data_IF_010213341827
#
_entry.id   IF_010213341827
#
_cell.length_a   1.000
_cell.length_b   1.000
_cell.length_c   1.000
_cell.angle_alpha   90.00
_cell.angle_beta   90.00
_cell.angle_gamma   90.00
#
_symmetry.space_group_name_H-M   'P 1'
#
loop_
_entity.id
_entity.type
_entity.pdbx_description
1 polymer ?
#
# COMPACT_ATOMS: atom_id res chain seq x y z
N UNK A 1 -7.65 -2.81 24.32
CA UNK A 1 -7.49 -4.32 23.60
C UNK A 1 -7.08 -4.29 22.12
N UNK A 2 -7.76 -3.34 21.07
CA UNK A 2 -7.55 -3.67 19.96
C UNK A 2 -6.33 -2.82 19.63
N UNK A 3 -5.67 -1.70 20.16
CA UNK A 3 -3.99 -1.39 20.30
C UNK A 3 -3.21 -2.36 20.64
N UNK A 4 -3.37 -2.85 21.33
CA UNK A 4 -2.22 -4.47 21.73
C UNK A 4 -2.13 -4.96 20.49
N UNK A 5 -3.18 -5.69 20.00
CA UNK A 5 -3.15 -6.38 18.72
C UNK A 5 -2.12 -5.72 17.36
N UNK A 6 -2.94 -4.70 17.31
CA UNK A 6 -1.66 -3.71 16.32
C UNK A 6 -0.43 -3.37 16.69
N UNK A 7 0.16 -3.41 18.16
CA UNK A 7 1.34 -2.95 18.21
C UNK A 7 2.03 -4.73 18.15
N UNK A 8 1.30 -5.92 18.45
CA UNK A 8 1.80 -7.00 18.48
C UNK A 8 1.71 -7.34 16.75
N UNK A 9 1.08 -6.93 15.67
CA UNK A 9 1.24 -7.01 14.43
C UNK A 9 2.21 -6.24 13.71
N UNK A 10 2.69 -5.63 14.37
CA UNK A 10 3.74 -4.42 14.02
C UNK A 10 5.28 -5.03 14.70
N UNK A 11 4.91 -5.98 15.20
CA UNK A 11 6.44 -6.80 15.17
C UNK A 11 6.84 -8.12 14.37
N UNK A 12 5.35 -8.24 13.65
CA UNK A 12 6.06 -8.98 12.23
C UNK A 12 6.69 -8.41 11.32
N UNK A 13 6.87 -7.39 11.50
CA UNK A 13 7.71 -6.28 10.44
C UNK A 13 9.44 -6.45 10.53
N UNK A 14 9.45 -6.75 12.09
CA UNK A 14 10.91 -7.18 12.12
C UNK A 14 11.87 -8.45 11.80
N UNK A 15 10.35 -9.32 11.04
CA UNK A 15 10.83 -10.39 10.46
C UNK A 15 11.41 -10.26 9.17
N UNK A 16 11.10 -8.72 8.46
CA UNK A 16 11.88 -8.69 7.49
C UNK A 16 13.35 -8.53 7.80
N UNK A 17 13.64 -7.64 8.94
CA UNK A 17 15.21 -7.41 9.05
C UNK A 17 15.74 -9.16 9.18
N UNK A 18 15.09 -9.72 9.79
CA UNK A 18 15.79 -10.80 10.05
C UNK A 18 15.92 -11.92 8.86
N UNK A 19 14.98 -11.91 8.15
CA UNK A 19 14.99 -12.47 6.89
C UNK A 19 16.20 -11.50 5.84
N UNK A 20 16.22 -10.40 5.68
CA UNK A 20 17.30 -9.73 4.70
C UNK A 20 18.68 -10.25 5.48
N UNK A 21 18.80 -10.18 7.10
CA UNK A 21 20.13 -10.53 7.11
C UNK A 21 19.99 -12.05 7.34
N UNK A 22 19.33 -12.41 7.19
CA UNK A 22 19.63 -13.97 6.89
C UNK A 22 20.04 -14.82 5.70
N UNK A 23 19.30 -13.88 4.66
CA UNK A 23 19.65 -14.18 3.36
C UNK A 23 21.11 -13.69 3.30
N UNK A 24 21.44 -12.94 4.17
CA UNK A 24 23.28 -12.66 3.54
C UNK A 24 23.57 -12.21 2.11
N UNK A 25 22.85 -10.59 2.00
CA UNK A 25 23.23 -10.05 0.87
C UNK A 25 24.38 -8.74 0.98
N UNK A 26 24.73 -8.62 -0.26
CA UNK A 26 25.90 -7.93 -0.46
C UNK A 26 25.66 -6.29 -0.12
N UNK A 27 25.77 -6.18 1.64
CA UNK A 27 25.15 -4.67 1.95
C UNK A 27 25.70 -3.90 1.38
N UNK A 28 26.89 -3.64 0.91
CA UNK A 28 27.79 -2.98 0.12
C UNK A 28 27.33 -2.23 -0.79
N UNK A 29 26.54 -2.87 -1.72
CA UNK A 29 25.43 -2.93 -2.98
C UNK A 29 24.47 -2.49 -2.42
N UNK A 30 23.58 -3.00 -1.58
CA UNK A 30 22.57 -2.58 -0.99
C UNK A 30 22.37 -1.61 -0.71
N UNK A 31 23.33 -1.35 0.53
CA UNK A 31 23.23 0.50 1.00
C UNK A 31 23.73 1.58 -0.49
N UNK A 32 24.86 0.96 -1.26
CA UNK A 32 24.91 2.42 -2.47
C UNK A 32 23.36 2.41 -3.74
N UNK A 33 23.19 1.46 -3.63
CA UNK A 33 21.31 1.13 -4.49
C UNK A 33 20.64 2.00 -3.62
N UNK A 34 20.95 2.75 -2.27
CA UNK A 34 19.96 3.87 -1.81
C UNK A 34 19.80 5.03 -2.70
N UNK A 35 20.70 5.17 -3.18
CA UNK A 35 21.15 7.08 -3.80
C UNK A 35 20.89 6.62 -5.51
N UNK A 36 21.48 5.71 -6.13
CA UNK A 36 21.80 5.33 -7.28
C UNK A 36 22.01 3.75 -7.22
N UNK A 37 21.16 3.31 -8.87
CA UNK A 37 21.43 1.63 -8.95
C UNK A 37 22.94 1.20 -9.68
N UNK A 38 23.80 0.76 -8.77
CA UNK A 38 24.60 0.57 -9.31
C UNK A 38 24.57 -1.18 -9.67
N UNK A 39 25.34 -1.50 -10.53
CA UNK A 39 25.48 -3.19 -10.80
C UNK A 39 24.87 -3.23 -11.55
N UNK A 40 23.64 -2.60 -12.30
CA UNK A 40 22.39 -2.93 -13.45
C UNK A 40 23.37 -2.45 -15.10
N UNK A 41 22.84 -3.31 -15.99
CA UNK A 41 22.84 -2.71 -17.31
C UNK A 41 22.26 -1.72 -17.84
N UNK A 42 22.10 -0.64 -17.76
CA UNK A 42 21.82 0.76 -18.37
C UNK A 42 21.03 0.05 -19.67
N UNK A 43 19.89 -0.31 -19.78
CA UNK A 43 19.25 -0.62 -21.48
C UNK A 43 17.90 0.23 -21.23
N UNK A 44 17.16 0.57 -22.55
CA UNK A 44 16.13 1.67 -22.10
C UNK A 44 14.70 0.24 -21.69
N UNK A 45 14.74 -0.58 -21.70
CA UNK A 45 13.98 -1.74 -20.83
C UNK A 45 13.77 -1.62 -19.05
N UNK A 46 15.17 -1.33 -19.16
CA UNK A 46 15.62 -1.27 -17.86
C UNK A 46 14.69 0.03 -16.81
N UNK A 47 15.62 1.16 -18.04
CA UNK A 47 15.16 2.69 -17.54
C UNK A 47 13.60 2.60 -17.49
N UNK A 48 12.97 1.76 -18.69
CA UNK A 48 11.23 2.29 -18.24
C UNK A 48 10.74 1.24 -17.32
N UNK A 49 11.79 0.13 -16.79
CA UNK A 49 10.51 -0.43 -15.69
C UNK A 49 11.26 -0.10 -14.26
N UNK A 50 12.55 0.33 -13.90
CA UNK A 50 12.56 1.40 -13.12
C UNK A 50 11.94 2.34 -12.72
N UNK A 51 11.32 3.26 -13.58
CA UNK A 51 10.65 4.44 -13.21
C UNK A 51 9.15 3.95 -13.04
N UNK A 52 8.64 3.16 -13.85
CA UNK A 52 7.14 2.23 -13.84
C UNK A 52 6.94 1.96 -12.30
N UNK A 53 8.16 0.94 -11.67
CA UNK A 53 8.11 0.45 -10.32
C UNK A 53 8.50 1.35 -9.29
N UNK A 54 9.07 2.64 -9.67
CA UNK A 54 9.49 3.24 -8.34
C UNK A 54 8.45 4.35 -8.60
N UNK A 55 7.84 4.40 -9.55
CA UNK A 55 6.07 5.41 -10.09
C UNK A 55 5.09 4.24 -8.65
N UNK A 56 5.29 3.37 -8.89
CA UNK A 56 4.52 2.75 -8.39
C UNK A 56 4.58 2.77 -6.89
N UNK A 57 6.00 2.70 -6.57
CA UNK A 57 6.37 2.83 -5.00
C UNK A 57 5.90 4.20 -4.10
N UNK A 58 6.16 5.04 -4.88
CA UNK A 58 5.83 6.45 -4.68
C UNK A 58 4.04 6.73 -4.69
N UNK A 59 3.42 6.04 -5.45
CA UNK A 59 2.25 6.36 -5.36
C UNK A 59 1.23 5.08 -4.38
N UNK A 60 2.11 4.41 -3.92
CA UNK A 60 1.62 3.76 -3.33
C UNK A 60 1.69 4.81 -1.65
N UNK A 61 2.38 5.50 -1.35
CA UNK A 61 3.51 6.24 -0.26
C UNK A 61 2.50 7.18 -0.31
N UNK A 62 2.72 7.77 -1.40
CA UNK A 62 1.48 9.43 -1.51
C UNK A 62 0.38 8.92 -2.37
N UNK A 63 -0.75 8.86 -2.00
CA UNK A 63 -2.19 9.06 -2.09
C UNK A 63 -3.07 9.56 -2.29
N UNK A 64 -3.36 10.03 -3.01
CA UNK A 64 -4.75 11.45 -3.34
C UNK A 64 -5.65 10.86 -2.27
N UNK A 65 -6.38 9.77 -2.67
CA UNK A 65 -7.15 9.73 -1.48
C UNK A 65 -7.10 9.80 -0.05
N UNK A 66 -5.78 9.18 0.67
CA UNK A 66 -5.20 9.66 1.96
C UNK A 66 -5.19 11.10 2.28
N UNK A 67 -5.26 11.84 1.64
CA UNK A 67 -4.97 13.41 1.75
C UNK A 67 -5.97 13.78 2.18
N UNK A 68 -7.45 13.07 1.23
CA UNK A 68 -8.99 13.84 1.32
C UNK A 68 -9.43 13.11 2.84
N UNK A 69 -8.96 11.45 2.87
CA UNK A 69 -9.45 10.68 3.88
C UNK A 69 -8.95 12.22 5.65
N UNK A 70 -7.81 12.15 5.34
CA UNK A 70 -7.26 13.08 6.35
C UNK A 70 -8.06 14.27 6.68
N UNK A 71 -8.25 14.70 5.97
CA UNK A 71 -8.59 16.37 5.94
C UNK A 71 -9.96 16.40 6.26
N UNK A 72 -10.64 14.89 5.77
CA UNK A 72 -12.55 15.14 6.34
C UNK A 72 -11.96 14.54 7.71
N UNK A 73 -11.45 13.75 7.73
CA UNK A 73 -11.44 13.06 9.22
C UNK A 73 -10.77 13.98 10.20
N UNK A 74 -10.24 14.68 10.12
CA UNK A 74 -9.47 16.04 10.75
C UNK A 74 -10.71 16.79 11.12
N UNK A 75 -11.33 17.36 9.84
CA UNK A 75 -12.91 18.37 10.15
C UNK A 75 -13.63 17.62 11.33
N UNK A 76 -14.10 15.98 11.16
CA UNK A 76 -14.98 15.52 11.76
C UNK A 76 -14.69 15.41 13.24
N UNK A 77 -13.33 14.84 13.47
CA UNK A 77 -12.55 15.00 14.61
C UNK A 77 -12.61 16.14 15.65
N UNK A 78 -12.55 17.21 15.14
CA UNK A 78 -12.31 18.82 15.79
C UNK A 78 -11.29 18.53 16.20
N UNK A 79 -10.23 18.20 15.65
CA UNK A 79 -8.67 18.40 16.01
C UNK A 79 -7.95 19.75 16.48
N UNK A 80 -7.92 20.01 18.32
CA UNK A 80 -7.16 21.09 18.51
C UNK A 80 -6.18 21.42 17.78
N UNK A 81 -5.74 22.52 17.90
CA UNK A 81 -4.28 22.98 17.50
C UNK A 81 -3.51 22.40 18.14
N UNK A 82 -3.01 22.10 19.65
CA UNK A 82 -1.95 21.50 20.39
C UNK A 82 -1.60 20.37 19.44
N UNK A 83 -2.88 19.45 18.90
CA UNK A 83 -3.10 18.06 18.82
C UNK A 83 -2.59 17.61 17.54
N UNK A 84 -2.09 18.62 16.69
CA UNK A 84 -1.83 18.49 15.53
C UNK A 84 -0.64 18.43 15.30
N UNK A 85 0.31 18.86 16.40
CA UNK A 85 1.85 18.95 16.00
C UNK A 85 1.82 17.43 16.67
N UNK A 86 1.56 16.96 17.63
CA UNK A 86 1.53 15.50 17.82
C UNK A 86 1.25 14.75 17.26
N UNK A 87 0.19 14.80 16.04
CA UNK A 87 -0.37 13.83 15.24
C UNK A 87 0.70 14.25 14.13
N UNK A 88 1.31 15.01 13.96
CA UNK A 88 2.19 15.09 12.60
C UNK A 88 3.75 14.73 12.89
N UNK A 89 4.22 14.38 14.44
CA UNK A 89 5.26 12.91 14.81
C UNK A 89 4.82 12.37 14.29
N UNK A 90 3.83 11.65 15.15
CA UNK A 90 3.18 10.37 14.81
C UNK A 90 3.11 9.70 14.02
N UNK A 91 2.89 10.42 12.46
CA UNK A 91 2.69 10.35 11.02
C UNK A 91 4.24 10.29 10.38
N UNK A 92 4.99 11.55 11.01
CA UNK A 92 6.99 11.22 10.02
C UNK A 92 7.43 9.98 10.76
N UNK A 93 6.95 9.40 12.09
CA UNK A 93 7.87 8.27 12.35
C UNK A 93 7.22 7.06 11.94
N UNK A 94 5.43 6.71 12.03
CA UNK A 94 5.25 5.68 11.11
C UNK A 94 5.25 5.94 9.74
N UNK A 95 5.64 6.87 8.85
CA UNK A 95 5.93 6.73 7.50
C UNK A 95 7.53 6.18 7.72
N UNK A 96 7.99 6.98 8.43
CA UNK A 96 9.78 6.71 8.59
C UNK A 96 9.92 4.89 8.57
N UNK A 97 9.14 4.33 9.34
CA UNK A 97 9.34 3.03 9.82
C UNK A 97 8.70 1.94 8.66
N UNK A 98 7.98 2.63 7.87
CA UNK A 98 7.16 1.86 7.09
C UNK A 98 8.30 1.67 5.68
N UNK A 99 9.20 3.19 5.67
CA UNK A 99 9.75 2.56 4.59
C UNK A 99 11.11 2.02 5.20
N UNK A 100 11.67 2.15 6.40
CA UNK A 100 12.42 1.31 6.64
C UNK A 100 12.10 -0.21 6.93
N UNK A 101 10.83 -0.59 7.27
CA UNK A 101 10.71 -2.09 7.03
C UNK A 101 10.56 -2.77 5.31
N UNK A 102 10.16 -1.88 4.47
CA UNK A 102 9.72 -1.54 3.01
C UNK A 102 11.67 -1.98 2.78
N UNK A 103 12.89 -1.38 2.88
CA UNK A 103 13.76 -1.56 2.97
C UNK A 103 14.82 -2.59 3.17
N UNK A 104 14.40 -3.51 3.97
CA UNK A 104 14.35 -4.71 4.23
C UNK A 104 14.06 -6.19 3.54
N UNK A 105 12.32 -5.50 3.52
CA UNK A 105 11.75 -6.43 2.53
C UNK A 105 12.33 -6.43 0.93
N UNK A 106 12.90 -5.66 0.15
CA UNK A 106 13.22 -5.31 -1.00
C UNK A 106 14.57 -6.15 -1.06
N UNK A 107 15.68 -5.73 0.28
CA UNK A 107 16.97 -6.22 -0.06
C UNK A 107 16.22 -7.96 0.30
N UNK A 108 15.69 -8.17 1.39
CA UNK A 108 15.42 -9.61 1.32
C UNK A 108 14.70 -10.78 0.20
N UNK A 109 14.28 -9.52 -0.37
CA UNK A 109 13.64 -10.67 -2.17
C UNK A 109 14.67 -10.30 -3.05
N UNK A 110 15.17 -9.40 -3.09
CA UNK A 110 16.38 -9.34 -3.78
C UNK A 110 17.01 -10.43 -3.84
N UNK A 111 17.61 -10.80 -2.34
CA UNK A 111 18.96 -11.49 -1.87
C UNK A 111 18.20 -13.01 -2.01
N UNK A 112 17.05 -13.46 -2.33
CA UNK A 112 16.22 -14.95 -2.50
C UNK A 112 15.75 -14.69 -3.47
N UNK A 113 14.93 -14.09 -4.10
CA UNK A 113 14.26 -14.43 -5.15
C UNK A 113 14.58 -14.16 -6.20
N UNK A 114 15.33 -13.03 -6.18
CA UNK A 114 15.40 -12.12 -7.67
C UNK A 114 16.88 -12.58 -8.00
N UNK A 115 18.07 -13.44 -7.25
CA UNK A 115 18.88 -14.25 -7.71
C UNK A 115 18.53 -15.97 -7.81
N UNK A 116 17.31 -16.06 -7.67
CA UNK A 116 17.15 -17.45 -8.35
C UNK A 116 15.73 -17.04 -9.46
N UNK A 117 15.73 -16.15 -9.75
CA UNK A 117 15.13 -15.60 -11.42
C UNK A 117 13.51 -16.05 -11.12
N UNK A 118 13.07 -16.18 -9.73
CA UNK A 118 12.03 -16.14 -9.10
C UNK A 118 10.77 -14.87 -9.92
N UNK A 119 9.88 -14.74 -10.69
CA UNK A 119 9.32 -13.59 -10.64
C UNK A 119 8.21 -13.76 -9.88
N UNK A 120 7.51 -12.76 -8.92
CA UNK A 120 6.72 -12.75 -8.77
C UNK A 120 5.35 -11.80 -9.18
N UNK A 121 4.54 -12.24 -9.73
CA UNK A 121 3.28 -11.54 -10.67
C UNK A 121 2.00 -11.74 -10.15
N UNK A 122 1.98 -12.06 -8.89
CA UNK A 122 0.45 -12.32 -8.15
C UNK A 122 0.79 -12.55 -6.55
N UNK A 123 -0.14 -11.97 -5.30
CA UNK A 123 -0.05 -11.86 -4.22
C UNK A 123 -0.04 -14.17 -3.82
N UNK A 124 -0.65 -14.97 -4.41
CA UNK A 124 -0.44 -15.97 -4.40
C UNK A 124 0.93 -16.66 -4.51
N UNK A 125 1.21 -16.33 -5.48
CA UNK A 125 2.84 -16.65 -5.94
C UNK A 125 3.85 -15.79 -4.34
N UNK A 126 3.61 -14.41 -4.45
CA UNK A 126 4.36 -14.19 -2.99
C UNK A 126 4.42 -15.19 -1.84
N UNK A 127 2.83 -15.35 -1.37
CA UNK A 127 2.59 -16.04 -0.16
C UNK A 127 3.34 -17.65 -0.18
N UNK A 128 3.35 -17.94 -1.46
CA UNK A 128 4.36 -19.78 -1.70
C UNK A 128 5.60 -19.53 -1.22
N UNK A 129 6.38 -17.85 -2.47
CA UNK A 129 7.66 -17.81 -2.34
C UNK A 129 8.26 -18.17 -1.12
N UNK A 130 7.53 -17.43 -0.06
CA UNK A 130 8.02 -17.10 1.84
C UNK A 130 8.18 -18.83 2.07
N UNK A 131 7.38 -19.32 1.80
CA UNK A 131 7.05 -20.92 2.60
C UNK A 131 8.58 -21.82 2.81
N UNK A 132 9.04 -21.96 1.75
CA UNK A 132 10.84 -22.76 2.04
C UNK A 132 11.45 -21.63 2.89
N UNK A 133 11.15 -20.37 3.36
CA UNK A 133 11.96 -19.47 4.27
C UNK A 133 11.30 -19.80 5.76
N UNK A 134 10.12 -19.60 5.57
CA UNK A 134 9.37 -18.61 7.17
C UNK A 134 8.87 -19.98 7.46
N UNK A 135 8.25 -21.28 6.73
CA UNK A 135 7.82 -22.32 7.10
C UNK A 135 5.94 -22.32 6.58
N UNK A 136 5.16 -23.70 6.76
CA UNK A 136 3.96 -23.70 5.98
C UNK A 136 3.08 -22.16 7.16
N UNK A 137 2.88 -22.29 8.08
CA UNK A 137 2.40 -21.26 8.89
C UNK A 137 2.48 -20.41 8.57
N UNK A 138 3.93 -19.82 8.58
CA UNK A 138 4.08 -18.04 7.82
C UNK A 138 3.63 -17.80 6.84
N UNK A 139 3.62 -18.52 5.50
CA UNK A 139 2.96 -18.73 4.49
C UNK A 139 1.52 -18.47 4.26
N UNK A 140 0.56 -19.47 5.27
CA UNK A 140 -0.47 -19.02 5.26
C UNK A 140 -0.92 -17.89 6.12
N UNK A 141 0.08 -17.00 7.18
CA UNK A 141 -0.43 -16.06 7.64
C UNK A 141 0.03 -14.91 6.78
N UNK A 142 0.53 -15.16 5.87
CA UNK A 142 0.65 -14.06 4.85
C UNK A 142 -0.48 -14.15 3.88
N UNK A 143 -0.76 -14.95 3.38
CA UNK A 143 -1.93 -15.00 2.35
C UNK A 143 -3.35 -14.50 3.48
N UNK A 144 -3.54 -14.95 4.50
CA UNK A 144 -4.52 -14.45 5.39
C UNK A 144 -4.20 -12.59 5.68
N UNK A 145 -3.09 -12.47 5.78
CA UNK A 145 -2.53 -10.57 5.82
C UNK A 145 -2.84 -9.91 4.76
N UNK A 146 -2.42 -10.43 3.51
CA UNK A 146 -2.75 -9.68 2.04
C UNK A 146 -4.21 -9.87 1.58
N UNK A 147 -5.03 -10.88 2.37
CA UNK A 147 -6.41 -10.78 2.12
C UNK A 147 -7.41 -9.89 3.09
N UNK A 148 -6.79 -9.84 4.57
CA UNK A 148 -7.01 -8.90 4.94
C UNK A 148 -6.34 -7.16 5.00
N UNK A 149 -5.57 -7.23 3.84
CA UNK A 149 -4.66 -5.91 3.52
C UNK A 149 -5.87 -5.41 2.49
N UNK A 150 -6.15 -6.34 1.67
CA UNK A 150 -7.07 -6.19 0.28
C UNK A 150 -8.33 -5.78 1.08
N UNK A 151 -9.05 -6.14 1.92
CA UNK A 151 -10.42 -5.94 2.55
C UNK A 151 -10.30 -4.86 2.86
N UNK A 152 -9.55 -4.50 3.67
CA UNK A 152 -9.50 -2.90 4.48
C UNK A 152 -9.46 -1.83 3.33
N UNK A 153 -8.42 -2.24 2.19
CA UNK A 153 -8.31 -1.58 1.28
C UNK A 153 -9.55 -0.84 0.48
N UNK A 154 -10.17 -1.99 0.32
CA UNK A 154 -12.00 -1.57 -0.68
C UNK A 154 -12.60 -1.03 0.53
N UNK A 155 -12.58 -0.89 1.57
CA UNK A 155 -13.51 -0.12 2.68
C UNK A 155 -12.93 0.85 2.81
N UNK A 156 -11.56 1.16 3.29
CA UNK A 156 -11.21 2.71 3.23
C UNK A 156 -11.38 3.69 1.64
N UNK A 157 -11.12 2.77 0.47
CA UNK A 157 -10.66 3.72 -0.68
C UNK A 157 -12.27 4.04 -1.27
N UNK A 158 -13.22 3.08 -0.94
CA UNK A 158 -14.45 3.19 -1.33
C UNK A 158 -15.40 4.21 0.45
N UNK A 159 -14.81 4.45 1.13
CA UNK A 159 -15.55 5.30 1.90
C UNK A 159 -14.38 6.86 1.86
N UNK A 160 -13.65 6.92 1.21
CA UNK A 160 -12.61 8.35 1.01
C UNK A 160 -13.29 8.77 -0.19
N UNK A 161 -13.25 8.24 -1.30
CA UNK A 161 -14.28 8.58 -2.97
C UNK A 161 -15.47 8.88 -2.57
N UNK A 162 -16.73 8.23 -1.48
CA UNK A 162 -17.38 8.72 -0.98
C UNK A 162 -17.63 9.66 -0.91
N UNK A 163 -16.91 10.36 0.47
CA UNK A 163 -16.48 11.51 1.20
C UNK A 163 -16.48 12.79 -0.02
N UNK A 164 -15.37 12.44 -0.77
CA UNK A 164 -14.68 13.14 -1.35
C UNK A 164 -15.55 13.71 -2.73
N UNK A 165 -16.41 12.99 -3.02
CA UNK A 165 -17.74 13.18 -3.65
C UNK A 165 -18.81 14.07 -2.91
N UNK A 166 -18.85 13.36 -1.88
CA UNK A 166 -20.23 13.90 -1.32
C UNK A 166 -19.77 15.73 -1.11
N UNK A 167 -18.86 15.83 -0.75
CA UNK A 167 -18.02 17.17 -0.18
C UNK A 167 -17.70 18.05 -1.64
N UNK A 168 -17.64 17.85 -2.70
CA UNK A 168 -17.41 18.36 -3.81
C UNK A 168 -19.03 18.71 -4.43
N UNK A 169 -19.72 18.42 -4.43
CA UNK A 169 -21.22 18.31 -4.92
C UNK A 169 -22.12 18.98 -3.79
N UNK A 170 -21.45 18.94 -2.83
CA UNK A 170 -22.60 20.06 -1.55
C UNK A 170 -23.37 19.16 -0.65
N UNK A 171 -23.10 17.71 -0.79
CA UNK A 171 -24.27 16.56 -0.53
C UNK A 171 -24.02 16.35 1.04
N UNK A 172 -25.20 16.26 1.82
CA UNK A 172 -24.95 16.10 3.05
C UNK A 172 -24.91 14.52 3.15
N UNK A 173 -23.89 14.47 2.78
CA UNK A 173 -23.41 12.28 3.10
C UNK A 173 -22.14 12.31 4.23
N UNK A 174 -22.38 11.81 5.63
CA UNK A 174 -21.26 10.90 6.19
C UNK A 174 -21.89 9.88 6.82
N UNK A 175 -20.63 8.99 7.24
CA UNK A 175 -21.32 7.51 7.75
C UNK A 175 -21.98 7.41 8.60
N UNK A 176 -22.12 8.42 9.75
CA UNK A 176 -23.19 8.63 10.84
C UNK A 176 -24.37 9.19 10.18
N UNK A 177 -24.77 9.71 8.57
CA UNK A 177 -25.90 10.27 8.37
C UNK A 177 -26.92 8.86 7.77
N UNK A 178 -28.31 8.52 8.65
CA UNK A 178 -29.15 7.81 8.43
C UNK A 178 -29.60 7.35 6.60
N UNK A 179 -29.20 5.96 6.19
CA UNK A 179 -29.46 5.84 4.95
C UNK A 179 -29.88 6.42 4.26
N UNK A 180 -31.44 7.06 4.60
CA UNK A 180 -32.89 7.63 3.83
C UNK A 180 -32.22 8.82 3.49
N UNK A 181 -31.26 9.45 4.61
CA UNK A 181 -31.00 10.89 4.02
C UNK A 181 -29.83 11.12 3.16
N UNK A 182 -28.66 10.11 2.98
CA UNK A 182 -27.94 9.80 2.26
C UNK A 182 -28.12 9.17 1.23
N UNK A 183 -28.83 8.78 0.43
CA UNK A 183 -28.78 7.68 -0.80
C UNK A 183 -27.58 7.80 -1.82
N UNK A 184 -27.54 8.64 -2.21
CA UNK A 184 -26.04 9.18 -2.92
C UNK A 184 -24.90 9.18 -2.68
N UNK A 185 -24.12 8.83 -1.48
CA UNK A 185 -23.05 8.29 -0.55
C UNK A 185 -23.13 7.12 -1.01
N UNK A 186 -24.00 5.88 -0.69
CA UNK A 186 -24.22 4.57 -0.43
C UNK A 186 -24.50 4.40 -1.72
N UNK A 187 -25.35 4.99 -2.75
CA UNK A 187 -25.36 4.12 -3.95
C UNK A 187 -23.59 4.61 -4.57
N UNK A 188 -22.82 5.61 -4.52
CA UNK A 188 -21.64 5.46 -4.86
C UNK A 188 -20.64 4.69 -4.15
N UNK A 189 -20.78 4.47 -3.26
CA UNK A 189 -20.19 3.23 -2.77
C UNK A 189 -20.57 1.79 -3.06
N UNK A 190 -21.67 1.51 -3.32
CA UNK A 190 -22.16 0.41 -4.23
C UNK A 190 -21.70 0.50 -5.65
N UNK A 191 -22.08 1.43 -6.24
CA UNK A 191 -21.37 1.47 -7.08
C UNK A 191 -19.84 1.40 -7.65
N UNK A 192 -19.23 1.35 -6.43
CA UNK A 192 -17.50 1.71 -6.80
C UNK A 192 -17.09 0.27 -6.43
N UNK A 193 -18.04 -0.59 -5.56
CA UNK A 193 -17.49 -2.14 -5.29
C UNK A 193 -18.17 -2.94 -6.54
N UNK A 194 -19.71 -2.43 -7.26
CA UNK A 194 -20.06 -3.08 -8.34
C UNK A 194 -18.68 -3.26 -9.12
N UNK A 195 -18.33 -2.01 -9.92
CA UNK A 195 -17.43 -1.67 -10.92
C UNK A 195 -15.81 -2.59 -10.87
N UNK A 196 -15.40 -2.55 -9.53
CA UNK A 196 -14.26 -3.09 -9.12
C UNK A 196 -14.75 -4.92 -9.16
N UNK A 197 -15.97 -5.13 -8.66
CA UNK A 197 -16.04 -6.42 -8.52
C UNK A 197 -16.13 -6.96 -9.82
N UNK A 198 -16.10 -6.37 -10.89
CA UNK A 198 -16.51 -6.55 -12.22
C UNK A 198 -15.54 -6.65 -13.64
N UNK A 199 -14.28 -5.78 -13.00
CA UNK A 199 -13.23 -5.10 -13.70
C UNK A 199 -12.49 -6.74 -13.13
N UNK A 200 -12.98 -7.20 -11.40
CA UNK A 200 -12.28 -8.86 -11.76
C UNK A 200 -12.65 -9.99 -11.77
N UNK A 201 -13.55 -9.43 -12.27
CA UNK A 201 -14.41 -10.75 -13.25
C UNK A 201 -13.54 -10.69 -15.18
N UNK A 202 -12.93 -10.20 -15.24
CA UNK A 202 -12.50 -9.69 -16.99
C UNK A 202 -11.15 -11.05 -16.89
N UNK A 203 -12.32 -12.06 -17.80
CA UNK A 203 -10.99 -13.40 -17.90
C UNK A 203 -9.28 -12.91 -18.82
N UNK A 204 -8.89 -13.22 -17.72
CA UNK A 204 -7.30 -12.94 -18.37
C UNK A 204 -6.42 -11.80 -17.92
N UNK A 205 -7.26 -10.78 -17.37
CA UNK A 205 -6.56 -9.55 -17.19
C UNK A 205 -6.08 -10.14 -16.06
N UNK A 206 -4.39 -9.33 -15.88
CA UNK A 206 -3.42 -9.34 -14.58
C UNK A 206 -3.49 -8.46 -13.74
N UNK A 207 -4.22 -8.74 -13.00
CA UNK A 207 -4.26 -8.22 -11.58
C UNK A 207 -3.30 -7.13 -10.96
N UNK A 208 -2.33 -8.02 -11.30
CA UNK A 208 -0.74 -7.41 -10.83
C UNK A 208 -0.28 -6.34 -11.63
N UNK A 209 -0.22 -6.43 -13.06
CA UNK A 209 -0.31 -4.96 -13.91
C UNK A 209 -1.12 -3.83 -13.61
N UNK A 210 -2.49 -4.22 -13.38
CA UNK A 210 -3.61 -3.41 -12.79
C UNK A 210 -3.24 -2.56 -11.68
N UNK A 211 -3.09 -3.35 -10.80
CA UNK A 211 -2.08 -3.06 -9.23
C UNK A 211 -1.40 -1.82 -9.47
N UNK A 212 0.11 -2.31 -10.39
CA UNK A 212 0.66 -0.99 -10.94
C UNK A 212 0.56 -0.26 -11.47
N UNK A 213 -0.18 -0.38 -12.69
CA UNK A 213 -1.22 0.99 -12.77
C UNK A 213 -1.52 1.76 -12.05
N UNK A 214 -2.28 1.52 -11.59
CA UNK A 214 -3.59 2.13 -10.61
C UNK A 214 -2.29 2.72 -9.73
N UNK A 215 -1.05 2.32 -9.08
CA UNK A 215 -0.21 2.91 -8.48
C UNK A 215 1.07 4.28 -9.29
N UNK A 216 1.01 3.46 -10.57
CA UNK A 216 1.21 4.66 -11.63
C UNK A 216 0.97 5.97 -11.28
N UNK A 217 -0.80 5.83 -11.85
CA UNK A 217 -1.93 7.05 -11.76
C UNK A 217 -1.43 7.68 -10.40
N UNK A 218 -1.69 7.02 -9.35
CA UNK A 218 -1.85 7.62 -7.70
C UNK A 218 -0.35 8.82 -8.22
N UNK A 219 0.43 8.23 -8.73
CA UNK A 219 1.78 9.33 -7.89
C UNK A 219 1.90 10.03 -8.69
N UNK A 220 1.00 9.94 -10.50
CA UNK A 220 1.10 11.01 -11.55
C UNK A 220 0.40 12.12 -10.68
N UNK A 221 -0.77 12.21 -10.14
CA UNK A 221 -1.96 13.30 -9.85
C UNK A 221 -1.41 13.91 -8.15
N UNK A 222 -0.68 12.54 -7.81
CA UNK A 222 -0.17 13.38 -6.32
C UNK A 222 1.63 14.38 -6.98
N UNK A 223 2.06 14.19 -7.94
CA UNK A 223 2.46 15.52 -8.33
C UNK A 223 1.96 16.77 -8.93
N UNK A 224 0.92 16.40 -9.56
CA UNK A 224 0.20 18.26 -10.18
C UNK A 224 -0.75 18.71 -8.79
N UNK A 225 -0.63 17.67 -7.94
CA UNK A 225 -1.52 18.63 -6.44
C UNK A 225 -0.04 19.57 -6.02
N UNK A 226 0.92 19.15 -6.06
CA UNK A 226 1.81 20.08 -5.08
C UNK A 226 2.36 21.52 -5.82
#
# INVERSE_FOLDING_TARGET
MTQNIMLAVCLFYFAYIFSAVKAKPDWGLALSNLIFPNGVTWTGKYIVNYLVVGMGVLGTTITPWGQFFISSFAFDKKMDENTIKYSQFETYWGAFLTNFFSFFMIVATAATLYVRGIQLNSGDQAALAIKPFAGALASSLFAYGILAAGFMGIVIVSLSTAYAFSEFFGLSGSLDTDFRKSRTFYTLFLAQLLISALILLIPGASLFNLAIASQVLNASYSVDEQ
#
